data_IF_917398849460
#
_entry.id   IF_917398849460
#
_cell.length_a   1.000
_cell.length_b   1.000
_cell.length_c   1.000
_cell.angle_alpha   90.00
_cell.angle_beta   90.00
_cell.angle_gamma   90.00
#
_symmetry.space_group_name_H-M   'P 1'
#
loop_
_entity.id
_entity.type
_entity.pdbx_description
1 polymer ?
#
# COMPACT_ATOMS: atom_id res chain seq x y z
N UNK A 1 116.37 -81.36 -69.00
CA UNK A 1 115.01 -81.67 -68.83
C UNK A 1 114.37 -81.48 -67.02
N UNK A 2 113.53 -80.44 -67.33
CA UNK A 2 112.13 -80.13 -66.49
C UNK A 2 111.83 -81.47 -66.21
N UNK A 3 112.00 -81.82 -64.51
CA UNK A 3 111.28 -82.77 -64.38
C UNK A 3 109.60 -82.60 -63.93
N UNK A 4 108.88 -83.29 -64.62
CA UNK A 4 107.52 -82.67 -64.85
C UNK A 4 106.57 -82.54 -63.17
N UNK A 5 107.59 -82.71 -62.23
CA UNK A 5 107.22 -82.68 -60.56
C UNK A 5 107.06 -81.23 -60.38
N UNK A 6 107.53 -80.30 -61.01
CA UNK A 6 108.06 -79.11 -60.96
C UNK A 6 106.94 -78.01 -60.71
N UNK A 7 106.90 -77.93 -61.97
CA UNK A 7 105.43 -77.32 -62.63
C UNK A 7 104.02 -77.89 -61.83
N UNK A 8 103.85 -79.41 -61.88
CA UNK A 8 102.69 -79.97 -61.13
C UNK A 8 102.44 -79.04 -59.78
N UNK A 9 103.34 -79.08 -59.24
CA UNK A 9 103.78 -78.58 -57.60
C UNK A 9 103.35 -77.17 -57.81
N UNK A 10 104.03 -76.24 -58.67
CA UNK A 10 103.59 -74.54 -58.60
C UNK A 10 102.07 -74.24 -59.29
N UNK A 11 101.18 -75.14 -60.53
CA UNK A 11 100.23 -74.85 -60.32
C UNK A 11 99.31 -74.95 -59.24
N UNK A 12 99.37 -76.25 -58.82
CA UNK A 12 98.86 -76.64 -57.45
C UNK A 12 98.77 -75.53 -56.51
N UNK A 13 99.99 -74.93 -56.44
CA UNK A 13 99.87 -73.96 -55.21
C UNK A 13 99.46 -72.67 -55.59
N UNK A 14 99.06 -72.30 -56.95
CA UNK A 14 98.09 -71.38 -57.92
C UNK A 14 96.97 -71.55 -58.05
N UNK A 15 96.43 -72.56 -58.06
CA UNK A 15 95.64 -73.15 -57.74
C UNK A 15 94.56 -73.01 -56.55
N UNK A 16 95.46 -73.23 -55.46
CA UNK A 16 95.02 -73.47 -53.98
C UNK A 16 94.98 -71.88 -53.80
N UNK A 17 95.94 -70.70 -54.02
CA UNK A 17 95.70 -69.31 -53.86
C UNK A 17 94.49 -68.88 -54.81
N UNK A 18 94.21 -69.15 -55.63
CA UNK A 18 93.54 -68.65 -56.34
C UNK A 18 91.94 -69.06 -55.30
N UNK A 19 92.05 -70.32 -55.02
CA UNK A 19 90.92 -70.95 -54.27
C UNK A 19 90.62 -70.28 -52.94
N UNK A 20 91.96 -69.78 -52.13
CA UNK A 20 91.89 -69.25 -50.78
C UNK A 20 91.53 -67.70 -50.98
N UNK A 21 91.89 -67.01 -52.00
CA UNK A 21 91.84 -65.54 -52.42
C UNK A 21 89.88 -65.81 -52.40
N UNK A 22 89.72 -66.42 -53.53
CA UNK A 22 87.69 -66.77 -53.57
C UNK A 22 87.44 -66.80 -52.18
N UNK A 23 88.19 -67.43 -51.51
CA UNK A 23 86.68 -67.45 -50.26
C UNK A 23 87.08 -66.76 -49.59
N UNK A 24 88.23 -66.28 -49.33
CA UNK A 24 88.08 -64.70 -48.34
C UNK A 24 87.46 -63.76 -48.52
N UNK A 25 87.54 -63.37 -50.04
CA UNK A 25 86.81 -62.59 -51.02
C UNK A 25 85.25 -62.70 -50.50
N UNK A 26 85.00 -64.02 -50.73
CA UNK A 26 83.61 -64.70 -50.04
C UNK A 26 82.91 -64.41 -48.74
N UNK A 27 83.88 -64.70 -48.08
CA UNK A 27 83.80 -64.13 -46.24
C UNK A 27 83.63 -63.09 -46.22
N UNK A 28 84.52 -62.02 -46.43
CA UNK A 28 84.53 -60.54 -46.63
C UNK A 28 83.12 -59.91 -47.27
N UNK A 29 82.33 -60.77 -48.20
CA UNK A 29 81.28 -60.22 -49.37
C UNK A 29 80.54 -60.15 -48.32
N UNK A 30 80.03 -61.38 -47.93
CA UNK A 30 78.81 -62.07 -46.89
C UNK A 30 79.28 -61.41 -45.46
N UNK A 31 80.23 -60.64 -45.12
CA UNK A 31 80.18 -60.91 -43.37
C UNK A 31 80.15 -58.58 -43.62
N UNK A 32 80.21 -57.92 -44.82
CA UNK A 32 79.77 -56.82 -45.12
C UNK A 32 78.16 -56.66 -45.70
N UNK A 33 77.66 -57.56 -46.49
CA UNK A 33 76.29 -57.70 -46.76
C UNK A 33 75.23 -58.27 -45.36
N UNK A 34 75.73 -58.59 -44.45
CA UNK A 34 75.44 -59.29 -43.16
C UNK A 34 75.75 -57.89 -42.59
N UNK A 35 76.65 -56.88 -42.18
CA UNK A 35 76.98 -55.84 -41.50
C UNK A 35 76.13 -54.29 -42.58
N UNK A 36 75.52 -54.49 -43.23
CA UNK A 36 74.68 -53.53 -44.44
C UNK A 36 73.35 -53.94 -43.68
N UNK A 37 72.66 -55.26 -43.93
CA UNK A 37 71.57 -55.87 -43.62
C UNK A 37 71.06 -55.29 -42.11
N UNK A 38 71.98 -55.66 -41.12
CA UNK A 38 71.78 -55.01 -39.55
C UNK A 38 71.83 -53.72 -39.32
N UNK A 39 72.74 -53.00 -40.20
CA UNK A 39 72.56 -51.43 -40.34
C UNK A 39 71.12 -50.86 -40.96
N UNK A 40 70.70 -51.46 -41.51
CA UNK A 40 69.00 -51.53 -42.41
C UNK A 40 67.69 -51.81 -41.55
N UNK A 41 67.99 -52.53 -40.66
CA UNK A 41 67.35 -53.03 -40.10
C UNK A 41 67.34 -52.35 -38.97
N UNK A 42 68.26 -51.65 -38.27
CA UNK A 42 68.85 -50.73 -37.09
C UNK A 42 67.69 -49.37 -37.52
N UNK A 43 67.83 -48.94 -38.97
CA UNK A 43 67.00 -47.73 -39.46
C UNK A 43 65.80 -47.93 -39.45
N UNK A 44 65.40 -49.02 -39.90
CA UNK A 44 63.70 -48.82 -39.77
C UNK A 44 63.21 -48.79 -38.94
N UNK A 45 64.10 -49.76 -37.69
CA UNK A 45 63.33 -49.39 -35.99
C UNK A 45 63.65 -48.79 -35.60
N UNK A 46 64.45 -47.79 -35.99
CA UNK A 46 64.34 -46.28 -35.27
C UNK A 46 63.37 -45.22 -36.13
N UNK A 47 63.60 -45.33 -37.24
CA UNK A 47 62.37 -44.79 -38.03
C UNK A 47 60.78 -45.03 -37.55
N UNK A 48 60.79 -46.17 -37.38
CA UNK A 48 59.19 -47.26 -36.79
C UNK A 48 58.99 -45.90 -35.29
N UNK A 49 60.26 -46.27 -34.28
CA UNK A 49 60.08 -45.43 -33.10
C UNK A 49 60.08 -44.02 -32.84
N UNK A 50 61.09 -43.28 -34.27
CA UNK A 50 60.59 -42.31 -34.51
C UNK A 50 58.95 -41.76 -34.74
N UNK A 51 58.74 -42.52 -35.04
CA UNK A 51 57.03 -42.30 -36.07
C UNK A 51 56.31 -42.93 -34.45
N UNK A 52 56.34 -43.64 -33.83
CA UNK A 52 55.44 -43.89 -33.36
C UNK A 52 55.43 -42.61 -31.79
N UNK A 53 56.53 -42.48 -31.22
CA UNK A 53 56.80 -41.05 -30.71
C UNK A 53 55.57 -39.83 -31.16
N UNK A 54 56.05 -39.59 -32.53
CA UNK A 54 55.41 -38.44 -33.15
C UNK A 54 54.07 -38.78 -33.13
N UNK A 55 53.43 -39.93 -33.69
CA UNK A 55 52.30 -40.30 -33.41
C UNK A 55 51.42 -39.75 -31.91
N UNK A 56 52.12 -40.42 -31.03
CA UNK A 56 51.42 -40.03 -29.69
C UNK A 56 51.49 -38.42 -29.16
N UNK A 57 52.80 -37.78 -29.72
CA UNK A 57 52.56 -36.46 -29.37
C UNK A 57 51.82 -35.60 -30.01
N UNK A 58 51.56 -36.00 -31.46
CA UNK A 58 50.20 -35.38 -31.91
C UNK A 58 49.01 -35.87 -32.02
N UNK A 59 48.73 -36.97 -31.25
CA UNK A 59 47.70 -37.49 -31.07
C UNK A 59 47.23 -36.60 -29.27
N UNK A 60 48.25 -36.53 -28.72
CA UNK A 60 48.20 -35.84 -27.06
C UNK A 60 47.79 -34.39 -27.60
N UNK A 61 48.37 -33.17 -28.71
CA UNK A 61 48.16 -32.01 -28.79
C UNK A 61 46.83 -31.87 -29.16
N UNK A 62 46.59 -32.89 -30.33
CA UNK A 62 45.34 -33.18 -31.09
C UNK A 62 43.68 -32.78 -29.91
N UNK A 63 44.31 -33.56 -28.36
CA UNK A 63 43.45 -34.29 -27.84
C UNK A 63 43.36 -32.67 -26.65
N UNK A 64 44.99 -32.32 -26.48
CA UNK A 64 44.49 -30.39 -25.60
C UNK A 64 43.46 -29.85 -26.23
N UNK A 65 44.11 -29.84 -28.17
CA UNK A 65 43.40 -28.33 -28.57
C UNK A 65 41.99 -28.27 -28.36
N UNK A 66 41.55 -29.45 -28.63
CA UNK A 66 39.97 -30.07 -28.52
C UNK A 66 39.37 -29.69 -27.16
N UNK A 67 40.45 -30.37 -26.09
CA UNK A 67 39.91 -29.75 -24.77
C UNK A 67 39.85 -27.92 -24.27
N UNK A 68 40.43 -27.55 -24.89
CA UNK A 68 41.00 -26.01 -24.53
C UNK A 68 39.32 -25.36 -25.39
N UNK A 69 39.50 -25.97 -26.58
CA UNK A 69 38.18 -25.14 -27.23
C UNK A 69 36.82 -25.54 -26.79
N UNK A 70 36.76 -26.61 -26.10
CA UNK A 70 35.13 -27.09 -25.37
C UNK A 70 35.26 -25.96 -24.05
N UNK A 71 36.47 -26.03 -23.30
CA UNK A 71 36.45 -25.05 -21.98
C UNK A 71 36.65 -23.99 -22.32
N UNK A 72 36.99 -23.00 -23.58
CA UNK A 72 36.79 -21.81 -24.11
C UNK A 72 35.25 -21.53 -24.35
N UNK A 73 34.71 -22.45 -25.21
CA UNK A 73 33.48 -22.69 -25.23
C UNK A 73 31.99 -22.60 -24.16
N UNK A 74 32.70 -23.35 -22.95
CA UNK A 74 32.00 -23.65 -21.91
C UNK A 74 32.14 -22.02 -21.28
N UNK A 75 33.15 -21.58 -20.86
CA UNK A 75 33.43 -20.58 -20.39
C UNK A 75 32.96 -19.31 -21.09
N UNK A 76 32.77 -18.92 -22.47
CA UNK A 76 31.71 -18.52 -22.84
C UNK A 76 30.21 -18.15 -22.70
N UNK A 77 29.71 -19.32 -22.80
CA UNK A 77 28.59 -19.87 -22.06
C UNK A 77 27.98 -19.16 -20.38
N UNK A 78 28.81 -19.50 -19.55
CA UNK A 78 29.00 -19.58 -18.64
C UNK A 78 28.78 -17.70 -18.39
N UNK A 79 30.05 -16.92 -19.02
CA UNK A 79 29.65 -15.57 -18.97
C UNK A 79 28.20 -14.87 -19.91
N UNK A 80 28.21 -15.73 -20.61
CA UNK A 80 26.38 -15.03 -21.38
C UNK A 80 25.85 -14.99 -19.99
N UNK A 81 25.55 -16.56 -19.28
CA UNK A 81 24.76 -16.78 -18.42
C UNK A 81 24.99 -15.65 -16.72
N UNK A 82 26.03 -15.63 -16.38
CA UNK A 82 26.35 -14.54 -15.90
C UNK A 82 26.09 -13.10 -15.56
N UNK A 83 25.97 -12.59 -17.47
CA UNK A 83 25.27 -11.47 -17.76
C UNK A 83 24.03 -11.30 -17.39
N UNK A 84 23.32 -12.18 -18.09
CA UNK A 84 22.12 -12.24 -18.08
C UNK A 84 21.66 -12.40 -16.89
N UNK A 85 22.04 -13.03 -15.75
CA UNK A 85 21.44 -13.10 -14.16
C UNK A 85 21.69 -11.84 -13.80
N UNK A 86 23.00 -11.13 -14.16
CA UNK A 86 22.76 -9.91 -13.59
C UNK A 86 22.22 -8.50 -14.23
N UNK A 87 21.56 -9.14 -15.21
CA UNK A 87 20.78 -8.25 -16.01
C UNK A 87 18.86 -8.28 -15.42
N UNK A 88 18.72 -9.80 -14.94
CA UNK A 88 17.78 -10.18 -14.24
C UNK A 88 17.92 -9.72 -13.15
N UNK A 89 18.78 -9.77 -12.48
CA UNK A 89 18.80 -9.00 -11.20
C UNK A 89 18.68 -7.13 -10.83
N UNK A 90 19.32 -6.63 -11.89
CA UNK A 90 19.27 -4.74 -12.07
C UNK A 90 17.80 -4.89 -12.54
N UNK A 91 17.31 -5.33 -13.29
CA UNK A 91 15.55 -5.37 -14.05
C UNK A 91 14.71 -5.35 -12.54
N UNK A 92 14.78 -6.68 -12.12
CA UNK A 92 14.26 -7.01 -11.13
C UNK A 92 14.14 -6.02 -9.70
N UNK A 93 15.39 -5.62 -9.15
CA UNK A 93 15.66 -4.34 -8.16
C UNK A 93 15.01 -3.09 -8.68
N UNK A 94 15.09 -2.98 -10.08
CA UNK A 94 14.38 -1.41 -10.71
C UNK A 94 12.75 -1.73 -10.90
N UNK A 95 12.02 -3.01 -10.66
CA UNK A 95 11.14 -3.08 -10.82
C UNK A 95 10.14 -3.25 -9.24
N UNK A 96 11.41 -3.84 -8.41
CA UNK A 96 10.61 -3.71 -6.76
C UNK A 96 10.63 -2.35 -6.51
N UNK A 97 11.71 -1.52 -6.82
CA UNK A 97 11.77 0.02 -6.57
C UNK A 97 10.62 0.91 -7.25
N UNK A 98 10.26 0.58 -8.27
CA UNK A 98 9.29 0.99 -8.58
C UNK A 98 7.56 0.52 -8.05
N UNK A 99 7.46 -0.26 -7.76
CA UNK A 99 6.42 -1.27 -6.99
C UNK A 99 6.12 -0.51 -5.88
N UNK A 100 7.32 0.06 -5.06
CA UNK A 100 7.33 0.20 -3.78
C UNK A 100 6.74 1.72 -3.95
N UNK A 101 7.86 2.52 -4.62
CA UNK A 101 7.08 3.88 -5.25
C UNK A 101 5.89 3.80 -5.17
N UNK A 102 4.85 3.26 -6.26
CA UNK A 102 3.57 3.32 -6.62
C UNK A 102 2.91 3.02 -5.29
N UNK A 103 3.26 1.92 -4.45
CA UNK A 103 2.42 1.73 -3.61
C UNK A 103 2.33 2.79 -2.51
N UNK A 104 3.63 3.65 -2.03
CA UNK A 104 3.77 4.20 -1.33
C UNK A 104 2.63 5.78 -1.77
N UNK A 105 3.17 6.00 -3.03
CA UNK A 105 2.26 6.89 -3.53
C UNK A 105 0.44 6.65 -3.45
N UNK A 106 0.55 5.67 -4.04
CA UNK A 106 -1.24 5.04 -3.43
C UNK A 106 -1.51 5.02 -2.22
N UNK A 107 -0.44 4.94 -1.33
CA UNK A 107 -1.14 5.03 0.16
C UNK A 107 -1.08 6.39 0.65
N UNK A 108 -0.50 7.39 0.50
CA UNK A 108 -0.53 9.04 0.53
C UNK A 108 -1.12 9.54 0.16
N UNK A 109 -1.96 8.98 -1.19
CA UNK A 109 -3.45 9.49 -1.43
C UNK A 109 -4.44 9.10 -0.55
N UNK A 110 -4.78 7.77 -0.40
CA UNK A 110 -5.43 7.53 0.36
C UNK A 110 -5.28 8.20 1.79
N UNK A 111 -4.37 8.48 2.18
CA UNK A 111 -3.92 8.82 3.27
C UNK A 111 -4.75 10.58 3.45
N UNK A 112 -4.64 11.34 2.33
CA UNK A 112 -4.98 12.43 1.78
C UNK A 112 -6.29 12.61 1.69
N UNK A 113 -7.15 11.61 0.73
CA UNK A 113 -8.60 11.28 1.05
C UNK A 113 -9.15 11.23 2.33
N UNK A 114 -8.72 10.47 3.25
CA UNK A 114 -8.92 10.27 4.51
C UNK A 114 -8.98 11.13 5.55
N UNK A 115 -8.23 11.89 5.31
CA UNK A 115 -7.93 13.51 6.35
C UNK A 115 -8.84 14.24 5.79
N UNK A 116 -8.89 14.47 4.20
CA UNK A 116 -10.06 15.66 3.59
C UNK A 116 -11.47 14.98 4.26
N UNK A 117 -11.95 13.52 4.09
CA UNK A 117 -13.01 13.49 4.41
C UNK A 117 -13.33 13.17 6.01
N UNK A 118 -12.50 13.50 6.79
CA UNK A 118 -12.25 13.60 8.55
C UNK A 118 -13.00 14.79 8.54
N UNK A 119 -12.22 15.69 8.33
CA UNK A 119 -12.13 17.47 7.85
C UNK A 119 -13.88 18.32 7.68
N UNK A 120 -14.24 17.07 6.63
CA UNK A 120 -15.83 17.50 6.08
C UNK A 120 -16.60 17.00 6.89
N UNK A 121 -16.74 15.87 7.68
CA UNK A 121 -17.27 15.36 8.89
C UNK A 121 -17.26 16.20 10.08
N UNK A 122 -16.14 16.58 10.64
CA UNK A 122 -15.64 17.64 11.64
C UNK A 122 -16.45 18.82 11.20
N UNK A 123 -16.61 19.30 9.92
CA UNK A 123 -17.17 20.83 9.45
C UNK A 123 -18.91 20.46 9.74
N UNK A 124 -18.84 19.35 9.11
CA UNK A 124 -20.79 18.98 9.34
C UNK A 124 -21.14 19.10 10.79
N UNK A 125 -20.56 18.44 11.45
CA UNK A 125 -20.73 18.23 12.74
C UNK A 125 -21.12 19.49 13.73
N UNK A 126 -20.25 20.09 13.53
CA UNK A 126 -20.01 21.92 13.50
C UNK A 126 -20.83 22.81 13.31
N UNK A 127 -21.31 22.34 11.85
CA UNK A 127 -22.07 23.36 11.46
C UNK A 127 -23.91 22.82 11.96
N UNK A 128 -23.98 21.34 12.38
CA UNK A 128 -25.15 20.71 12.88
C UNK A 128 -25.08 21.06 14.21
N UNK A 129 -24.09 21.30 15.39
CA UNK A 129 -24.22 21.84 16.69
C UNK A 129 -24.58 23.12 16.83
N UNK A 130 -23.91 23.93 15.87
CA UNK A 130 -24.00 25.26 15.63
C UNK A 130 -25.78 25.78 15.65
N UNK A 131 -26.22 24.82 14.63
CA UNK A 131 -27.75 25.05 14.36
C UNK A 131 -28.33 24.71 15.23
N UNK A 132 -28.15 23.56 15.84
CA UNK A 132 -28.95 22.65 17.41
C UNK A 132 -28.85 24.08 18.51
N UNK A 133 -27.63 24.81 18.54
CA UNK A 133 -27.72 25.72 19.66
C UNK A 133 -28.22 26.75 19.07
N UNK A 134 -28.16 27.48 18.01
CA UNK A 134 -28.82 28.58 17.48
C UNK A 134 -30.10 28.39 17.89
N UNK A 135 -31.45 27.08 17.58
CA UNK A 135 -32.60 26.96 17.68
C UNK A 135 -33.07 26.78 19.10
N UNK A 136 -32.11 25.99 20.12
CA UNK A 136 -32.37 25.92 21.36
C UNK A 136 -32.71 27.09 22.29
N UNK A 137 -31.13 28.02 21.76
CA UNK A 137 -31.42 29.31 22.66
C UNK A 137 -32.35 30.56 22.26
N UNK A 138 -33.26 30.60 20.65
CA UNK A 138 -34.17 31.39 20.18
C UNK A 138 -35.10 30.48 21.09
N UNK A 139 -35.71 29.65 20.86
CA UNK A 139 -36.56 28.55 21.84
C UNK A 139 -36.36 29.08 23.41
N UNK A 140 -35.33 28.88 24.14
CA UNK A 140 -35.36 29.84 25.53
C UNK A 140 -35.41 31.16 25.42
N UNK A 141 -35.00 32.09 25.17
CA UNK A 141 -35.54 33.49 24.55
C UNK A 141 -37.02 33.46 24.64
N UNK A 142 -37.29 33.06 23.68
CA UNK A 142 -38.99 32.96 23.68
C UNK A 142 -39.58 32.42 24.46
N UNK A 143 -39.59 31.20 25.35
CA UNK A 143 -40.14 31.11 26.66
C UNK A 143 -40.00 32.11 28.10
N UNK A 144 -38.78 32.42 27.89
CA UNK A 144 -38.40 33.73 29.10
C UNK A 144 -38.99 34.84 28.32
N UNK A 145 -39.17 35.01 27.31
CA UNK A 145 -40.01 36.46 27.31
C UNK A 145 -41.29 36.00 27.34
N UNK A 146 -42.08 35.00 27.02
CA UNK A 146 -43.42 34.70 27.46
C UNK A 146 -43.30 34.70 29.35
N UNK A 147 -42.55 33.83 29.58
CA UNK A 147 -42.70 34.17 31.05
C UNK A 147 -42.77 35.12 31.15
N UNK A 148 -41.53 36.21 31.17
CA UNK A 148 -41.67 37.36 31.50
C UNK A 148 -43.19 38.47 31.26
N UNK A 149 -43.24 38.43 30.64
CA UNK A 149 -45.01 38.82 29.94
C UNK A 149 -46.01 38.24 30.91
N UNK A 150 -46.30 37.14 30.61
CA UNK A 150 -47.48 36.31 32.12
C UNK A 150 -47.26 36.31 33.19
N UNK A 151 -45.66 37.12 33.89
CA UNK A 151 -45.84 37.67 34.97
C UNK A 151 -46.25 38.68 35.23
N UNK A 152 -45.70 39.81 33.91
CA UNK A 152 -46.20 41.35 34.47
C UNK A 152 -47.97 41.48 33.97
N UNK A 153 -48.42 40.63 33.16
CA UNK A 153 -49.98 40.28 32.84
C UNK A 153 -50.67 40.15 34.20
N UNK A 154 -50.23 38.90 35.06
CA UNK A 154 -50.52 38.70 35.97
C UNK A 154 -50.81 39.50 37.22
N UNK A 155 -49.83 40.40 37.42
CA UNK A 155 -50.05 41.38 38.08
C UNK A 155 -50.71 42.35 37.72
N UNK A 156 -50.96 42.96 36.61
CA UNK A 156 -51.46 44.02 36.24
C UNK A 156 -52.82 43.92 35.63
N UNK A 157 -52.71 42.74 35.29
CA UNK A 157 -54.13 42.55 34.18
C UNK A 157 -54.68 41.81 34.62
N UNK A 158 -55.19 41.33 36.34
CA UNK A 158 -56.43 41.08 36.69
C UNK A 158 -57.45 42.01 36.70
N UNK A 159 -57.71 42.95 35.38
CA UNK A 159 -58.60 44.27 35.24
C UNK A 159 -59.63 43.40 35.83
N UNK A 160 -60.09 43.75 37.27
CA UNK A 160 -61.66 43.51 37.73
C UNK A 160 -62.39 45.07 37.13
N UNK A 161 -62.43 44.90 36.18
CA UNK A 161 -63.73 46.29 35.12
C UNK A 161 -65.15 46.41 35.57
N UNK A 162 -66.17 47.18 35.42
CA UNK A 162 -66.82 47.20 35.12
C UNK A 162 -67.60 47.11 33.85
N UNK A 163 -68.05 46.48 33.33
CA UNK A 163 -68.67 46.57 31.83
C UNK A 163 -69.82 46.93 31.75
N UNK A 164 -70.60 47.27 32.70
CA UNK A 164 -71.89 47.87 32.39
C UNK A 164 -72.40 47.72 34.03
N UNK A 165 -72.93 49.72 34.05
CA UNK A 165 -73.21 50.16 35.03
C UNK A 165 -75.38 49.91 34.81
N UNK A 166 -76.06 49.67 35.04
CA UNK A 166 -77.77 49.42 35.66
C UNK A 166 -78.10 49.90 36.51
N UNK A 167 -79.37 50.22 36.61
CA UNK A 167 -80.32 50.85 37.22
C UNK A 167 -80.23 49.61 38.72
N UNK A 168 -79.51 49.68 39.28
CA UNK A 168 -78.86 49.17 41.00
C UNK A 168 -78.51 48.10 40.56
N UNK A 169 -78.21 47.45 39.41
CA UNK A 169 -77.03 46.05 39.35
C UNK A 169 -75.70 46.17 37.69
N UNK A 170 -74.49 46.12 38.76
CA UNK A 170 -73.36 46.35 37.69
C UNK A 170 -73.02 44.47 37.25
N UNK A 171 -72.59 44.77 36.19
CA UNK A 171 -71.79 43.74 35.31
C UNK A 171 -70.41 43.72 35.52
N UNK A 172 -69.72 43.11 36.30
CA UNK A 172 -68.30 43.20 36.26
C UNK A 172 -67.22 41.87 35.65
N UNK A 173 -66.31 42.18 34.85
CA UNK A 173 -65.50 41.66 34.31
C UNK A 173 -64.54 40.88 35.07
N UNK A 174 -63.55 39.73 36.07
CA UNK A 174 -62.22 39.38 36.11
C UNK A 174 -62.52 39.34 37.52
N UNK A 175 -63.94 39.11 37.92
CA UNK A 175 -64.17 38.23 39.41
C UNK A 175 -64.59 36.88 39.39
N UNK A 176 -63.21 36.11 38.61
CA UNK A 176 -63.88 34.57 38.78
C UNK A 176 -63.88 34.05 39.89
N UNK A 177 -63.34 34.37 40.57
CA UNK A 177 -62.59 33.79 41.89
C UNK A 177 -64.33 34.09 43.24
N UNK A 178 -65.20 35.17 42.85
CA UNK A 178 -65.87 35.74 44.04
C UNK A 178 -67.06 34.91 44.30
N UNK A 179 -67.43 34.15 45.32
CA UNK A 179 -68.89 33.73 46.03
C UNK A 179 -70.15 34.44 45.69
N UNK A 180 -71.06 33.59 45.43
CA UNK A 180 -72.65 34.84 45.84
C UNK A 180 -73.14 34.62 47.05
N UNK A 181 -73.06 36.27 47.08
CA UNK A 181 -72.91 36.64 48.56
C UNK A 181 -72.15 37.74 49.44
N UNK A 182 -71.02 37.72 48.56
CA UNK A 182 -70.05 38.12 49.15
C UNK A 182 -70.05 39.74 49.21
N UNK A 183 -68.93 40.64 49.19
CA UNK A 183 -69.01 42.16 49.07
C UNK A 183 -67.60 42.78 48.43
N UNK A 184 -68.25 43.34 47.03
CA UNK A 184 -67.07 43.86 46.57
C UNK A 184 -67.24 45.10 46.57
N UNK A 185 -66.00 45.47 46.65
CA UNK A 185 -65.46 47.00 46.75
C UNK A 185 -65.17 47.59 45.52
N UNK A 186 -65.49 48.77 45.28
CA UNK A 186 -65.55 49.91 43.79
C UNK A 186 -64.88 50.75 44.18
N UNK A 187 -64.30 51.54 43.29
CA UNK A 187 -63.41 52.97 43.31
C UNK A 187 -64.62 53.69 43.97
N UNK A 188 -63.75 55.29 44.75
CA UNK A 188 -64.71 55.66 45.75
C UNK A 188 -65.87 55.44 47.00
N UNK A 189 -65.23 54.33 47.47
CA UNK A 189 -65.55 53.86 48.44
C UNK A 189 -67.25 52.96 48.47
N UNK A 190 -67.82 53.00 47.16
CA UNK A 190 -69.45 52.24 46.81
C UNK A 190 -68.88 50.33 47.34
N UNK A 191 -70.21 49.79 47.84
CA UNK A 191 -70.08 48.57 48.04
C UNK A 191 -71.04 47.70 47.53
N UNK A 192 -70.73 46.15 47.03
CA UNK A 192 -71.59 45.69 45.99
C UNK A 192 -72.19 44.42 46.93
N UNK A 193 -72.74 43.76 46.47
CA UNK A 193 -73.36 42.17 46.41
C UNK A 193 -72.80 41.39 45.57
N UNK A 194 -72.05 40.29 45.18
CA UNK A 194 -72.29 39.88 44.26
C UNK A 194 -73.45 38.68 44.65
N UNK A 195 -74.40 38.96 43.30
CA UNK A 195 -75.54 37.93 43.22
C UNK A 195 -75.83 37.03 42.05
N UNK A 196 -75.65 37.68 40.84
CA UNK A 196 -75.32 36.57 40.32
C UNK A 196 -74.17 36.08 38.78
N UNK A 197 -73.59 34.79 38.85
CA UNK A 197 -72.21 34.53 39.32
C UNK A 197 -72.53 33.62 37.47
N UNK A 198 -72.06 34.20 36.47
CA UNK A 198 -72.11 34.21 34.77
C UNK A 198 -70.50 33.94 34.97
N UNK A 199 -70.58 33.05 33.48
CA UNK A 199 -69.30 31.98 33.25
C UNK A 199 -68.36 33.28 32.81
N UNK A 200 -68.29 34.74 32.40
CA UNK A 200 -67.57 35.54 31.93
C UNK A 200 -67.88 36.75 32.65
N UNK A 201 -68.79 37.03 33.63
CA UNK A 201 -68.90 38.15 34.20
C UNK A 201 -69.64 37.79 35.40
N UNK A 202 -70.01 38.77 36.49
CA UNK A 202 -70.47 38.78 37.88
C UNK A 202 -71.46 40.28 37.20
N UNK A 203 -72.74 39.62 38.40
CA UNK A 203 -73.76 40.78 38.48
C UNK A 203 -73.89 41.75 39.68
N UNK A 204 -73.54 42.44 39.97
CA UNK A 204 -73.24 43.19 41.67
C UNK A 204 -74.38 43.68 41.69
N UNK A 205 -74.95 44.10 42.68
CA UNK A 205 -76.31 44.57 42.89
C UNK A 205 -75.44 45.93 44.40
N UNK A 206 -75.26 47.28 43.89
CA UNK A 206 -74.92 47.95 44.53
C UNK A 206 -75.76 48.75 45.85
N UNK A 207 -74.79 48.69 46.94
CA UNK A 207 -75.85 48.81 47.93
C UNK A 207 -75.53 50.63 48.31
N UNK A 208 -76.37 51.12 48.15
CA UNK A 208 -76.54 52.83 48.32
C UNK A 208 -76.60 53.71 46.76
N UNK A 209 -75.95 55.33 47.14
CA UNK A 209 -76.45 55.88 45.85
C UNK A 209 -74.98 55.39 44.47
N UNK A 210 -75.01 54.60 43.91
CA UNK A 210 -74.19 54.16 42.43
C UNK A 210 -73.51 55.39 42.13
N UNK A 211 -74.39 56.24 41.95
CA UNK A 211 -74.35 57.41 40.87
C UNK A 211 -72.89 57.78 40.73
N UNK A 212 -71.79 57.09 41.00
CA UNK A 212 -70.21 57.62 40.85
C UNK A 212 -69.49 56.81 40.06
N UNK A 213 -70.30 55.55 39.96
CA UNK A 213 -69.74 54.47 39.03
C UNK A 213 -70.31 54.39 37.88
N UNK A 214 -69.24 54.55 37.03
CA UNK A 214 -68.40 54.20 35.69
C UNK A 214 -68.07 53.48 34.67
N UNK A 215 -68.47 53.15 33.47
CA UNK A 215 -67.92 51.98 32.87
C UNK A 215 -66.29 52.25 32.65
N UNK A 216 -65.59 51.36 33.29
CA UNK A 216 -64.15 51.24 33.30
C UNK A 216 -63.69 51.50 34.53
N UNK A 217 -64.93 51.74 35.43
CA UNK A 217 -64.33 51.74 36.82
C UNK A 217 -63.53 50.29 37.37
N UNK A 218 -62.68 50.76 38.37
CA UNK A 218 -61.63 49.01 39.04
C UNK A 218 -62.52 48.55 40.39
N UNK A 219 -62.62 47.46 40.68
CA UNK A 219 -63.26 46.77 41.47
C UNK A 219 -62.40 45.35 41.97
N UNK A 220 -62.69 45.67 43.77
CA UNK A 220 -62.03 44.79 44.43
C UNK A 220 -62.46 43.81 44.92
N UNK A 221 -62.91 42.23 44.87
CA UNK A 221 -63.17 41.35 45.79
C UNK A 221 -62.20 41.97 47.21
N UNK A 222 -63.24 41.18 48.29
CA UNK A 222 -62.36 41.32 49.83
C UNK A 222 -62.03 40.32 50.30
#
# INVERSE_FOLDING_TARGET
>A
MCSKGDIATATSSRLMIDTIIKFTYGISCAFLCKQEDDVLDLRIAFSEFEMRILRTIRNSEELREAAVEQLEKARARLRKVETEADRFRVNGYSEIEREKLNLINSIYTTLEQFENYKNETIHFEQQRAINQVQQTVLQQALQGALGTLNSCLNNELHLRTVLQVGDDITRIYGLDEVMAGELVEFEEDAVGIALNLESKNVGVALMGDGLLIQDGSSVKAT
#
